data_IF_108253794144
#
_entry.id   IF_108253794144
#
_cell.length_a   1.000
_cell.length_b   1.000
_cell.length_c   1.000
_cell.angle_alpha   90.00
_cell.angle_beta   90.00
_cell.angle_gamma   90.00
#
_symmetry.space_group_name_H-M   'P 1'
#
loop_
_entity.id
_entity.type
_entity.pdbx_description
1 polymer ?
#
# COMPACT_ATOMS: atom_id res chain seq x y z
N UNK A 1 -0.78 -20.27 81.13
CA UNK A 1 -0.21 -21.15 80.05
C UNK A 1 -1.78 -21.46 79.43
N UNK A 2 -2.18 -21.96 80.33
CA UNK A 2 -3.61 -22.80 78.99
C UNK A 2 -4.40 -21.80 78.35
N UNK A 3 -4.33 -20.65 78.76
CA UNK A 3 -5.33 -19.31 77.97
C UNK A 3 -4.84 -18.81 76.67
N UNK A 4 -3.55 -18.22 76.63
CA UNK A 4 -2.75 -17.98 75.41
C UNK A 4 -3.23 -19.26 74.46
N UNK A 5 -3.00 -20.90 74.48
CA UNK A 5 -2.74 -21.44 73.83
C UNK A 5 -4.19 -22.11 73.17
N UNK A 6 -5.27 -21.78 73.82
CA UNK A 6 -6.36 -21.75 73.20
C UNK A 6 -6.83 -20.30 73.13
N UNK A 7 -6.66 -19.22 72.99
CA UNK A 7 -6.85 -18.01 71.97
C UNK A 7 -6.15 -18.18 70.86
N UNK A 8 -4.78 -18.51 70.92
CA UNK A 8 -4.02 -18.68 69.56
C UNK A 8 -4.92 -19.75 68.41
N UNK A 9 -5.48 -21.05 69.22
CA UNK A 9 -6.30 -22.12 68.06
C UNK A 9 -7.49 -20.89 67.53
N UNK A 10 -8.15 -20.64 67.77
CA UNK A 10 -9.20 -19.52 67.25
C UNK A 10 -9.32 -18.39 66.71
N UNK A 11 -8.03 -18.04 66.40
CA UNK A 11 -7.76 -17.23 65.44
C UNK A 11 -7.52 -17.86 64.13
N UNK A 12 -8.61 -17.35 63.30
CA UNK A 12 -8.94 -17.78 61.82
C UNK A 12 -7.67 -17.70 61.05
N UNK A 13 -7.27 -18.95 60.75
CA UNK A 13 -6.49 -18.80 59.44
C UNK A 13 -6.79 -18.71 58.44
N UNK A 14 -6.56 -17.53 57.70
CA UNK A 14 -6.79 -16.70 56.47
C UNK A 14 -5.82 -17.81 55.39
N UNK A 15 -6.76 -19.01 54.68
CA UNK A 15 -6.33 -19.41 53.52
C UNK A 15 -6.37 -18.41 52.21
N UNK A 16 -5.09 -17.65 51.90
CA UNK A 16 -4.98 -16.91 50.64
C UNK A 16 -5.31 -17.52 49.71
N UNK A 17 -6.46 -18.05 48.84
CA UNK A 17 -6.82 -18.69 47.73
C UNK A 17 -6.39 -17.43 46.44
N UNK A 18 -4.90 -17.23 46.96
CA UNK A 18 -4.09 -16.80 45.26
C UNK A 18 -4.64 -17.31 44.21
N UNK A 19 -5.69 -18.19 43.92
CA UNK A 19 -5.66 -18.92 42.47
C UNK A 19 -6.13 -18.32 41.51
N UNK A 20 -6.58 -16.63 41.61
CA UNK A 20 -7.28 -16.69 40.40
C UNK A 20 -7.28 -14.65 40.55
N UNK A 21 -6.25 -14.84 41.22
CA UNK A 21 -5.56 -13.04 40.31
C UNK A 21 -4.60 -13.28 39.62
N UNK A 22 -3.89 -13.92 38.99
CA UNK A 22 -2.92 -14.46 38.02
C UNK A 22 -3.81 -14.56 36.59
N UNK A 23 -4.71 -15.40 36.87
CA UNK A 23 -5.67 -15.66 35.76
C UNK A 23 -6.53 -14.28 35.60
N UNK A 24 -6.63 -13.44 35.98
CA UNK A 24 -7.12 -12.15 35.64
C UNK A 24 -5.95 -11.31 34.87
N UNK A 25 -4.37 -11.18 35.38
CA UNK A 25 -3.37 -10.77 34.74
C UNK A 25 -3.21 -11.26 33.33
N UNK A 26 -3.50 -12.47 33.42
CA UNK A 26 -2.75 -13.18 32.30
C UNK A 26 -4.14 -13.05 31.24
N UNK A 27 -5.52 -12.91 31.15
CA UNK A 27 -6.07 -12.68 30.79
C UNK A 27 -6.55 -10.79 29.60
N UNK A 28 -5.98 -9.58 30.95
CA UNK A 28 -5.36 -8.65 30.29
C UNK A 28 -3.99 -8.60 29.20
N UNK A 29 -3.19 -9.40 29.61
CA UNK A 29 -1.88 -9.51 28.44
C UNK A 29 -2.73 -9.84 27.10
N UNK A 30 -3.48 -11.29 27.12
CA UNK A 30 -3.78 -11.57 26.16
C UNK A 30 -4.78 -11.04 25.50
N UNK A 31 -5.74 -10.10 25.69
CA UNK A 31 -6.71 -9.34 25.22
C UNK A 31 -5.79 -8.04 24.81
N UNK A 32 -4.75 -7.33 25.50
CA UNK A 32 -3.96 -6.80 25.05
C UNK A 32 -3.22 -6.85 23.53
N UNK A 33 -2.10 -7.96 23.83
CA UNK A 33 -2.09 -8.77 22.87
C UNK A 33 -2.68 -9.24 21.96
N UNK A 34 -3.54 -9.72 21.89
CA UNK A 34 -4.99 -9.56 20.31
C UNK A 34 -5.34 -8.30 19.88
N UNK A 35 -5.31 -7.64 20.64
CA UNK A 35 -5.79 -5.99 20.59
C UNK A 35 -4.75 -5.63 19.48
N UNK A 36 -3.44 -5.51 20.17
CA UNK A 36 -2.58 -5.24 18.76
C UNK A 36 -2.43 -5.91 17.92
N UNK A 37 -2.54 -6.90 17.94
CA UNK A 37 -2.20 -7.92 16.54
C UNK A 37 -3.11 -7.60 16.05
N UNK A 38 -4.45 -7.39 16.11
CA UNK A 38 -5.59 -7.33 15.15
C UNK A 38 -5.63 -5.84 14.44
N UNK A 39 -5.31 -5.08 15.42
CA UNK A 39 -4.95 -3.65 15.02
C UNK A 39 -3.59 -3.69 14.49
N UNK A 40 -2.75 -4.03 14.25
CA UNK A 40 -1.40 -4.31 13.52
C UNK A 40 -1.70 -4.95 12.01
N UNK A 41 -2.73 -5.61 12.67
CA UNK A 41 -3.14 -6.58 10.77
C UNK A 41 -4.34 -5.64 10.35
N UNK A 42 -4.78 -5.00 10.97
CA UNK A 42 -5.81 -4.19 10.41
C UNK A 42 -5.13 -2.60 9.74
N UNK A 43 -4.11 -2.16 10.53
CA UNK A 43 -3.71 -1.01 10.14
C UNK A 43 -2.08 -1.44 9.33
N UNK A 44 -1.88 -2.63 9.16
CA UNK A 44 -1.09 -2.91 7.86
C UNK A 44 -2.33 -2.83 6.72
N UNK A 45 -2.63 -1.98 6.17
CA UNK A 45 -2.37 -1.85 4.59
C UNK A 45 -1.95 -2.94 3.67
N UNK A 46 -2.74 -3.51 2.75
CA UNK A 46 -2.07 -4.82 2.34
C UNK A 46 -0.70 -4.22 1.71
N UNK A 47 -0.06 -5.32 2.05
CA UNK A 47 1.43 -4.95 1.70
C UNK A 47 1.70 -4.44 0.06
N UNK A 48 1.38 -3.41 -0.50
CA UNK A 48 1.97 -3.02 -1.28
C UNK A 48 3.60 -3.88 -1.32
N UNK A 49 3.14 -5.36 -2.11
CA UNK A 49 4.44 -6.32 -2.74
C UNK A 49 4.74 -4.95 -3.66
N UNK A 50 6.26 -4.56 -3.47
CA UNK A 50 6.77 -4.41 -4.83
C UNK A 50 6.37 -5.29 -5.98
N UNK A 51 5.77 -4.88 -7.01
CA UNK A 51 5.18 -5.54 -8.08
C UNK A 51 6.38 -6.16 -8.86
N UNK A 52 6.01 -7.47 -7.91
CA UNK A 52 6.68 -8.74 -9.01
C UNK A 52 6.58 -8.67 -10.02
N UNK A 53 7.22 -7.89 -11.25
CA UNK A 53 6.69 -8.40 -12.77
C UNK A 53 7.05 -9.51 -12.62
N UNK A 54 5.69 -10.14 -12.80
CA UNK A 54 5.94 -11.59 -12.67
C UNK A 54 6.27 -11.48 -14.46
N UNK A 55 7.60 -12.31 -14.41
CA UNK A 55 8.11 -12.54 -15.63
C UNK A 55 7.16 -13.51 -16.65
N UNK A 56 6.12 -13.23 -16.85
CA UNK A 56 4.84 -13.35 -17.56
C UNK A 56 5.62 -13.38 -19.22
N UNK A 57 6.02 -14.98 -19.85
CA UNK A 57 6.99 -14.61 -21.06
C UNK A 57 6.07 -13.82 -22.01
N UNK A 58 5.00 -12.74 -21.97
CA UNK A 58 4.02 -11.79 -22.65
C UNK A 58 4.94 -11.25 -23.17
N UNK A 59 4.84 -11.32 -24.25
CA UNK A 59 5.56 -10.06 -25.55
C UNK A 59 4.64 -8.86 -25.33
N UNK A 60 6.20 -8.00 -25.34
CA UNK A 60 5.60 -6.57 -24.97
C UNK A 60 5.63 -6.11 -26.48
N UNK A 61 5.57 -4.97 -26.03
CA UNK A 61 5.51 -4.12 -28.01
C UNK A 61 7.30 -4.02 -28.50
N UNK A 62 7.92 -4.07 -27.33
CA UNK A 62 9.23 -4.25 -27.79
C UNK A 62 9.56 -5.61 -28.47
N UNK A 63 9.01 -6.66 -28.46
CA UNK A 63 9.28 -7.66 -29.22
C UNK A 63 8.76 -8.33 -30.45
N UNK A 64 7.88 -7.01 -30.84
CA UNK A 64 7.32 -6.88 -32.07
C UNK A 64 8.31 -6.19 -32.97
N UNK A 65 9.19 -5.46 -32.33
CA UNK A 65 10.00 -4.73 -33.52
C UNK A 65 10.65 -3.68 -32.95
N UNK A 66 12.22 -3.37 -33.47
CA UNK A 66 13.01 -2.33 -32.62
C UNK A 66 12.22 -0.97 -32.14
N UNK A 67 11.74 -0.32 -33.31
CA UNK A 67 11.01 0.80 -33.46
C UNK A 67 9.84 0.78 -32.32
N UNK A 68 8.87 0.02 -32.28
CA UNK A 68 8.20 -0.67 -31.36
C UNK A 68 8.92 0.14 -30.28
N UNK A 69 10.35 -1.06 -29.63
CA UNK A 69 10.78 -1.24 -28.41
C UNK A 69 11.23 0.41 -27.60
N UNK A 70 11.85 1.42 -28.84
CA UNK A 70 12.26 2.40 -28.63
C UNK A 70 11.19 3.61 -28.24
N UNK A 71 9.56 3.29 -28.50
CA UNK A 71 8.27 3.87 -28.49
C UNK A 71 8.30 3.78 -26.95
N UNK A 72 7.82 2.17 -26.62
CA UNK A 72 8.24 1.45 -25.21
C UNK A 72 8.72 1.64 -24.05
N UNK A 73 9.64 1.84 -24.52
CA UNK A 73 11.17 2.40 -23.91
C UNK A 73 11.00 3.77 -22.75
N UNK A 74 10.97 4.45 -24.56
CA UNK A 74 10.77 6.45 -24.37
C UNK A 74 9.79 6.57 -23.35
N UNK A 75 8.18 5.81 -23.16
CA UNK A 75 7.45 6.27 -22.25
C UNK A 75 7.49 5.59 -20.71
N UNK A 76 7.64 4.64 -20.93
CA UNK A 76 8.23 3.74 -19.64
C UNK A 76 9.02 4.69 -18.60
N UNK A 77 10.56 5.02 -19.67
CA UNK A 77 11.32 6.01 -18.72
C UNK A 77 10.95 7.27 -18.76
N UNK A 78 10.20 8.19 -19.39
CA UNK A 78 9.42 9.31 -18.96
C UNK A 78 8.33 9.34 -17.90
N UNK A 79 7.81 8.16 -18.04
CA UNK A 79 6.68 7.97 -16.61
C UNK A 79 7.74 7.83 -15.24
N UNK A 80 8.45 6.81 -15.38
CA UNK A 80 9.33 6.40 -13.82
C UNK A 80 10.14 7.42 -13.74
N UNK A 81 10.86 8.45 -14.59
CA UNK A 81 11.79 10.09 -14.48
C UNK A 81 10.28 10.82 -13.65
N UNK A 82 9.39 11.40 -14.35
CA UNK A 82 8.52 12.01 -14.09
C UNK A 82 7.87 11.78 -12.26
N UNK A 83 7.57 10.73 -12.48
CA UNK A 83 7.20 9.75 -10.89
C UNK A 83 7.99 10.40 -10.06
N UNK A 84 9.39 10.00 -10.29
CA UNK A 84 10.57 10.29 -9.47
C UNK A 84 10.70 11.34 -9.01
N UNK A 85 10.27 12.47 -9.47
CA UNK A 85 10.05 14.34 -9.27
C UNK A 85 9.20 14.35 -8.37
N UNK A 86 8.11 13.41 -7.78
CA UNK A 86 6.84 13.71 -7.18
C UNK A 86 7.94 13.47 -6.08
N UNK A 87 7.38 14.67 -4.94
CA UNK A 87 7.19 15.42 -3.41
C UNK A 87 6.18 14.49 -3.11
N UNK A 88 6.21 13.62 -2.08
CA UNK A 88 4.81 13.01 -1.21
C UNK A 88 5.08 13.99 0.11
N UNK A 89 3.84 14.75 0.46
CA UNK A 89 3.62 15.22 1.89
C UNK A 89 2.78 14.61 2.44
N UNK A 90 2.21 14.82 4.01
CA UNK A 90 0.78 14.18 4.18
C UNK A 90 -0.21 15.16 3.89
N UNK A 91 -0.34 16.31 3.40
CA UNK A 91 -1.42 17.09 2.83
C UNK A 91 -1.57 17.19 1.41
N UNK A 92 -0.98 16.20 0.54
CA UNK A 92 -1.14 15.67 -0.57
C UNK A 92 -1.14 14.62 -1.09
N UNK A 93 -1.24 13.73 -0.07
CA UNK A 93 -0.77 11.93 -0.19
C UNK A 93 -2.41 11.68 -0.83
N UNK A 94 -3.80 12.35 -0.15
CA UNK A 94 -4.86 11.88 -0.53
C UNK A 94 -4.93 12.33 -2.49
N UNK A 95 -4.16 12.99 -2.92
CA UNK A 95 -4.71 13.21 -3.99
C UNK A 95 -3.69 12.56 -4.97
N UNK A 96 -2.49 12.60 -4.64
CA UNK A 96 -1.45 11.10 -5.25
C UNK A 96 -2.16 9.67 -5.33
N UNK A 97 -2.42 9.44 -3.91
CA UNK A 97 -3.52 8.31 -4.14
C UNK A 97 -4.21 8.29 -5.09
N UNK A 98 -4.94 9.05 -5.27
CA UNK A 98 -6.01 9.07 -6.34
C UNK A 98 -5.17 8.71 -7.64
N UNK A 99 -4.15 9.52 -7.75
CA UNK A 99 -3.86 9.55 -9.51
C UNK A 99 -2.60 8.20 -9.46
N UNK A 100 -2.27 7.97 -8.79
CA UNK A 100 -1.98 6.03 -8.41
C UNK A 100 -2.74 5.36 -8.94
N UNK A 101 -4.29 4.90 -8.06
CA UNK A 101 -5.11 4.27 -8.69
C UNK A 101 -5.43 4.22 -10.12
N UNK A 102 -5.44 5.50 -10.67
CA UNK A 102 -5.95 5.59 -11.73
C UNK A 102 -4.73 5.19 -13.10
N UNK A 103 -3.48 5.04 -12.58
CA UNK A 103 -2.25 4.99 -13.26
C UNK A 103 -2.03 3.39 -12.89
N UNK A 104 -2.76 2.62 -11.65
CA UNK A 104 -2.69 1.19 -11.59
C UNK A 104 -4.30 0.23 -13.07
N UNK A 105 -4.85 0.97 -13.36
CA UNK A 105 -5.94 0.96 -13.43
C UNK A 105 -5.64 0.91 -15.16
N UNK A 106 -4.56 1.51 -15.48
CA UNK A 106 -4.20 1.75 -16.96
C UNK A 106 -3.08 0.90 -17.07
N UNK A 107 -2.57 0.27 -15.99
CA UNK A 107 -2.02 -0.59 -15.94
C UNK A 107 -1.91 -2.50 -16.03
N UNK A 108 -3.33 -2.20 -15.65
CA UNK A 108 -3.69 -3.55 -15.76
C UNK A 108 -4.36 -3.66 -17.21
N UNK A 109 -4.66 -2.47 -17.72
CA UNK A 109 -5.66 -2.31 -19.16
C UNK A 109 -4.81 -2.89 -19.89
N UNK A 110 -3.41 -2.33 -19.70
CA UNK A 110 -1.97 -2.71 -20.80
C UNK A 110 -1.52 -4.05 -20.71
N UNK A 111 -1.76 -4.75 -19.64
CA UNK A 111 -1.34 -6.29 -19.30
C UNK A 111 -2.38 -7.06 -20.30
N UNK A 112 -3.77 -6.49 -20.10
CA UNK A 112 -4.70 -7.39 -20.87
C UNK A 112 -4.40 -7.23 -22.32
N UNK A 113 -4.22 -6.26 -22.75
CA UNK A 113 -4.12 -6.19 -23.97
C UNK A 113 -2.78 -6.84 -24.57
N UNK A 114 -1.61 -6.41 -23.67
CA UNK A 114 -0.48 -7.82 -23.68
C UNK A 114 -1.01 -9.25 -24.12
N UNK A 115 -1.95 -9.58 -23.18
CA UNK A 115 -2.74 -10.89 -22.99
C UNK A 115 -3.19 -10.92 -24.72
N UNK A 116 -3.73 -9.94 -25.01
CA UNK A 116 -4.78 -10.01 -26.77
C UNK A 116 -3.31 -9.88 -27.97
N UNK A 117 -2.99 -9.06 -27.81
CA UNK A 117 -1.77 -9.31 -28.81
C UNK A 117 -0.80 -10.73 -28.60
N UNK A 118 -0.46 -10.88 -27.59
CA UNK A 118 0.22 -12.62 -27.37
C UNK A 118 -0.94 -13.77 -27.68
N UNK A 119 -1.92 -13.87 -27.48
CA UNK A 119 -3.31 -14.67 -28.16
C UNK A 119 -3.46 -14.44 -29.46
N UNK A 120 -3.56 -13.31 -30.25
CA UNK A 120 -4.10 -12.78 -31.23
C UNK A 120 -3.29 -12.58 -32.44
N UNK A 121 -1.64 -12.14 -31.83
CA UNK A 121 -0.53 -12.02 -32.66
C UNK A 121 -0.96 -10.74 -32.95
N UNK A 122 0.37 -9.80 -33.48
CA UNK A 122 0.81 -8.67 -33.64
C UNK A 122 -0.67 -7.88 -34.71
N UNK A 123 -1.27 -6.64 -33.86
CA UNK A 123 -2.17 -6.27 -35.19
C UNK A 123 -2.03 -4.62 -34.64
N UNK A 124 -2.63 -3.76 -35.81
CA UNK A 124 -2.36 -2.39 -35.93
C UNK A 124 -3.22 -1.91 -34.66
N UNK A 125 -4.23 -2.70 -34.59
CA UNK A 125 -5.64 -1.90 -33.12
C UNK A 125 -4.78 -2.17 -31.85
N UNK A 126 -4.55 -2.94 -31.77
CA UNK A 126 -4.24 -3.73 -29.94
C UNK A 126 -2.30 -2.91 -30.22
N UNK A 127 -1.64 -2.76 -31.23
CA UNK A 127 -0.55 -1.84 -31.19
C UNK A 127 -0.29 -0.54 -30.77
N UNK A 128 -1.98 0.05 -31.78
CA UNK A 128 -2.10 1.53 -31.63
C UNK A 128 -2.71 1.30 -29.97
N UNK A 129 -3.43 0.74 -29.41
CA UNK A 129 -3.90 0.57 -28.08
C UNK A 129 -3.32 0.56 -27.00
N UNK A 130 -2.08 -0.14 -27.06
CA UNK A 130 -0.97 -0.26 -26.36
C UNK A 130 0.31 0.94 -26.07
N UNK A 131 0.23 1.55 -27.56
CA UNK A 131 0.99 2.62 -27.05
C UNK A 131 0.11 4.08 -26.64
N UNK A 132 -1.26 4.08 -26.95
CA UNK A 132 -2.32 4.87 -26.52
C UNK A 132 -2.32 4.73 -24.83
N UNK A 133 -2.62 3.45 -24.21
CA UNK A 133 -2.40 3.20 -22.78
C UNK A 133 -0.78 4.00 -21.98
N UNK A 134 -0.13 3.88 -23.21
CA UNK A 134 1.30 4.48 -22.46
C UNK A 134 1.33 5.73 -22.54
N UNK A 135 0.67 6.68 -23.71
CA UNK A 135 0.47 8.31 -23.51
C UNK A 135 0.06 8.61 -22.29
N UNK A 136 -1.03 8.00 -22.52
CA UNK A 136 -2.66 8.06 -21.39
C UNK A 136 -1.74 8.62 -19.73
N UNK A 137 -1.25 6.74 -19.50
CA UNK A 137 -0.11 7.02 -17.98
C UNK A 137 0.78 8.28 -17.93
N UNK A 138 1.46 8.46 -18.88
CA UNK A 138 2.16 9.70 -18.96
C UNK A 138 1.73 11.45 -18.58
N UNK A 139 0.50 11.17 -19.57
CA UNK A 139 -0.42 12.11 -19.36
C UNK A 139 -0.76 12.49 -17.84
N UNK A 140 -1.13 11.16 -17.51
CA UNK A 140 -1.55 11.19 -15.96
C UNK A 140 -0.78 11.83 -15.11
N UNK A 141 0.30 11.10 -15.51
CA UNK A 141 1.60 11.84 -14.16
C UNK A 141 2.03 13.16 -14.64
N UNK A 142 2.00 13.61 -15.62
CA UNK A 142 2.06 15.46 -16.32
C UNK A 142 1.28 15.73 -15.22
N UNK A 143 -0.13 15.70 -15.46
CA UNK A 143 -1.45 16.21 -14.47
C UNK A 143 -1.27 16.24 -13.15
N UNK A 144 -0.85 14.74 -12.94
CA UNK A 144 -0.45 14.93 -11.19
C UNK A 144 0.54 16.04 -10.43
N UNK A 145 1.93 16.33 -11.49
CA UNK A 145 3.03 16.78 -10.99
C UNK A 145 2.45 18.16 -11.15
N UNK A 146 1.50 18.81 -12.22
CA UNK A 146 0.90 20.33 -12.41
C UNK A 146 0.13 20.26 -11.14
N UNK A 147 -0.91 19.43 -10.74
CA UNK A 147 -1.41 19.45 -9.65
C UNK A 147 -0.36 19.62 -8.17
N UNK A 148 0.12 19.16 -8.19
CA UNK A 148 0.40 18.88 -6.71
C UNK A 148 1.99 20.52 -6.56
N UNK A 149 2.16 20.77 -8.02
CA UNK A 149 2.85 22.51 -7.90
C UNK A 149 1.59 23.18 -7.58
N UNK A 150 0.41 22.91 -8.49
CA UNK A 150 -0.44 24.20 -7.78
C UNK A 150 -0.78 23.66 -6.01
N UNK A 151 -1.15 22.80 -5.63
CA UNK A 151 -0.92 22.75 -4.51
C UNK A 151 -0.42 23.00 -3.03
N UNK A 152 0.91 22.70 -3.35
CA UNK A 152 2.29 23.47 -3.18
C UNK A 152 2.08 25.04 -2.86
N UNK A 153 1.20 25.84 -3.75
CA UNK A 153 1.60 27.07 -3.69
C UNK A 153 0.31 27.47 -3.14
N UNK A 154 -0.77 27.16 -3.74
CA UNK A 154 -2.06 27.10 -2.55
C UNK A 154 -2.06 27.38 -0.92
N UNK A 155 -1.27 25.75 -0.38
CA UNK A 155 -0.72 25.72 0.78
C UNK A 155 -0.26 27.05 1.06
N UNK A 156 1.07 27.37 0.99
CA UNK A 156 2.02 28.53 1.02
C UNK A 156 1.43 29.73 1.67
N UNK A 157 0.04 30.19 0.59
CA UNK A 157 -0.40 31.61 0.84
C UNK A 157 -1.46 31.47 1.92
N UNK A 158 -2.06 30.72 2.43
CA UNK A 158 -2.62 29.96 2.85
C UNK A 158 -2.34 30.45 4.55
N UNK A 159 -0.89 29.30 4.76
CA UNK A 159 0.12 30.07 5.73
C UNK A 159 0.13 31.70 6.52
N UNK A 160 0.31 32.29 5.07
CA UNK A 160 0.51 33.95 5.56
C UNK A 160 0.01 34.58 5.59
N UNK A 161 -1.34 34.16 5.20
CA UNK A 161 -2.45 34.81 5.91
C UNK A 161 -3.48 34.55 7.24
#
# INVERSE_FOLDING_TARGET
ARFLEKLEKELPVEKKSNGFSFLNIAASVVVLLGLSFGAYQFFKGSPVKPVEVANTDLKTLGDVSPDLKKVEDYYLASINLELSKVELTPQNKELFDGYVLRLQELNNEYDKLLEELNENGPNSVTLDALIENLKLRLNLVMRLKDKLEEFNDDAFEQEIT
#
